data_IF_843659413675
#
_entry.id   IF_843659413675
#
_cell.length_a   1.000
_cell.length_b   1.000
_cell.length_c   1.000
_cell.angle_alpha   90.00
_cell.angle_beta   90.00
_cell.angle_gamma   90.00
#
_symmetry.space_group_name_H-M   'P 1'
#
loop_
_entity.id
_entity.type
_entity.pdbx_description
1 polymer ?
#
# COMPACT_ATOMS: atom_id res chain seq x y z
N UNK A 1 4.68 5.39 22.78
CA UNK A 1 5.48 3.84 22.14
C UNK A 1 4.69 3.35 21.45
N UNK A 2 3.39 2.84 20.56
CA UNK A 2 2.71 1.97 20.14
C UNK A 2 3.09 2.61 18.45
N UNK A 3 3.24 4.05 18.54
CA UNK A 3 3.32 4.44 17.23
C UNK A 3 4.90 4.05 16.54
N UNK A 4 5.93 4.21 17.02
CA UNK A 4 6.85 3.73 17.25
C UNK A 4 7.08 2.06 16.37
N UNK A 5 6.46 1.14 17.58
CA UNK A 5 5.91 0.04 17.32
C UNK A 5 5.30 -0.22 15.52
N UNK A 6 4.56 0.37 15.57
CA UNK A 6 4.06 0.77 14.29
C UNK A 6 4.56 0.70 12.62
N UNK A 7 5.52 2.04 13.07
CA UNK A 7 6.49 1.91 11.96
C UNK A 7 7.61 0.74 11.44
N UNK A 8 8.02 0.37 12.63
CA UNK A 8 9.10 -1.02 12.49
C UNK A 8 7.98 -1.97 12.13
N UNK A 9 7.64 -2.11 12.59
CA UNK A 9 6.48 -3.19 11.78
C UNK A 9 5.93 -3.00 10.18
N UNK A 10 6.00 -1.57 9.99
CA UNK A 10 5.31 -1.44 8.28
C UNK A 10 6.72 -1.05 7.76
N UNK A 11 7.87 -0.83 8.41
CA UNK A 11 9.46 -1.06 7.55
C UNK A 11 9.86 -2.45 7.57
N UNK A 12 9.74 -2.97 8.34
CA UNK A 12 9.81 -4.72 8.48
C UNK A 12 8.62 -5.83 7.05
N UNK A 13 7.59 -5.07 7.11
CA UNK A 13 6.90 -5.57 5.93
C UNK A 13 7.24 -5.30 4.55
N UNK A 14 7.46 -3.94 4.74
CA UNK A 14 7.35 -3.52 3.18
C UNK A 14 9.06 -3.84 2.51
N UNK A 15 10.05 -4.05 3.63
CA UNK A 15 11.32 -5.04 3.72
C UNK A 15 10.95 -6.14 3.07
N UNK A 16 10.20 -6.31 3.28
CA UNK A 16 9.92 -8.09 3.05
C UNK A 16 9.15 -8.22 1.79
N UNK A 17 8.35 -7.78 1.72
CA UNK A 17 7.71 -7.29 0.22
C UNK A 17 8.45 -7.15 -0.96
N UNK A 18 9.19 -5.98 -0.51
CA UNK A 18 10.21 -5.68 -1.47
C UNK A 18 11.31 -6.87 -1.54
N UNK A 19 12.10 -7.52 -0.31
CA UNK A 19 12.95 -8.17 -1.15
C UNK A 19 12.10 -9.32 -1.56
N UNK A 20 10.83 -9.94 -1.52
CA UNK A 20 10.13 -10.88 -1.83
C UNK A 20 9.94 -10.77 -3.10
N UNK A 21 9.54 -9.81 -3.90
CA UNK A 21 9.47 -9.34 -5.28
C UNK A 21 10.39 -9.27 -5.85
N UNK A 22 11.57 -9.03 -5.28
CA UNK A 22 12.82 -8.71 -6.20
C UNK A 22 13.67 -10.16 -6.27
N UNK A 23 13.28 -11.03 -5.58
CA UNK A 23 13.55 -12.68 -5.72
C UNK A 23 12.56 -13.25 -6.36
N UNK A 24 11.49 -12.67 -6.80
CA UNK A 24 10.84 -12.96 -8.05
C UNK A 24 10.87 -12.48 -9.40
N UNK A 25 11.86 -11.41 -9.28
CA UNK A 25 12.08 -10.65 -10.90
C UNK A 25 10.96 -9.84 -11.08
N UNK A 26 9.85 -9.71 -10.09
CA UNK A 26 8.92 -8.74 -10.33
C UNK A 26 9.10 -7.42 -10.00
N UNK A 27 9.41 -6.77 -10.99
CA UNK A 27 9.82 -5.21 -11.29
C UNK A 27 8.65 -3.95 -11.86
N UNK A 28 7.37 -4.52 -11.57
CA UNK A 28 5.99 -4.24 -12.36
C UNK A 28 5.77 -3.31 -10.68
N UNK A 29 5.68 -1.66 -11.05
CA UNK A 29 5.58 -0.75 -10.17
C UNK A 29 3.82 -0.98 -9.69
N UNK A 30 3.17 -0.79 -10.55
CA UNK A 30 1.00 -1.41 -10.19
C UNK A 30 1.83 -2.53 -8.51
N UNK A 31 2.44 -3.57 -9.23
CA UNK A 31 2.43 -4.70 -7.88
C UNK A 31 3.11 -3.98 -6.98
N UNK A 32 4.37 -3.40 -6.44
CA UNK A 32 4.70 -2.84 -5.57
C UNK A 32 3.89 -1.86 -4.67
N UNK A 33 2.86 -0.88 -5.49
CA UNK A 33 2.28 -0.07 -5.27
C UNK A 33 0.88 -0.89 -4.23
N UNK A 34 0.38 -1.91 -4.97
CA UNK A 34 -0.74 -3.03 -4.18
C UNK A 34 -0.26 -2.87 -3.02
N UNK A 35 0.49 -3.76 -2.94
CA UNK A 35 1.22 -4.69 -1.93
C UNK A 35 1.57 -3.55 -0.63
N UNK A 36 2.01 -2.54 -1.23
CA UNK A 36 2.67 -1.86 -0.26
C UNK A 36 0.94 -0.94 0.24
N UNK A 37 -0.11 -0.19 -0.49
CA UNK A 37 -0.98 -0.05 -0.39
C UNK A 37 -1.92 -1.09 1.06
N UNK A 38 -1.65 -2.45 0.77
CA UNK A 38 -2.47 -3.26 1.18
C UNK A 38 -1.84 -3.82 2.61
N UNK A 39 -0.66 -3.39 3.38
CA UNK A 39 0.28 -3.39 3.81
C UNK A 39 -0.26 -2.25 4.96
N UNK A 40 -0.41 -1.35 4.60
CA UNK A 40 -0.28 -0.50 5.18
C UNK A 40 -1.74 -0.10 5.67
N UNK A 41 -3.02 -0.23 5.12
CA UNK A 41 -4.15 -0.52 5.61
C UNK A 41 -4.30 -1.54 6.40
N UNK A 42 -3.40 -2.66 6.04
CA UNK A 42 -3.94 -4.05 7.71
C UNK A 42 -3.27 -2.82 8.77
N UNK A 43 -1.99 -2.55 7.96
CA UNK A 43 -1.41 -2.17 9.66
C UNK A 43 -2.12 -0.95 11.00
N UNK A 44 -3.04 0.28 9.93
CA UNK A 44 -3.88 0.99 10.27
C UNK A 44 -4.95 0.46 11.00
N UNK A 45 -5.66 -0.64 10.56
CA UNK A 45 -6.78 -1.09 10.62
C UNK A 45 -6.42 -1.80 12.22
N UNK A 46 -5.18 -2.38 12.11
CA UNK A 46 -5.17 -3.00 13.64
C UNK A 46 -3.90 -2.43 14.53
N UNK A 47 -4.01 -1.47 14.23
CA UNK A 47 -3.52 -0.47 15.16
C UNK A 47 -4.64 0.54 15.25
N UNK A 48 -5.83 0.52 15.32
CA UNK A 48 -7.25 1.36 16.19
C UNK A 48 -7.33 1.39 17.81
N UNK A 49 -7.97 2.01 18.36
CA UNK A 49 -7.83 3.48 18.17
C UNK A 49 -6.20 4.19 17.89
N UNK A 50 -6.35 4.93 16.86
CA UNK A 50 -5.37 5.94 16.29
C UNK A 50 -5.01 7.16 17.67
N UNK A 51 -4.20 7.65 17.47
CA UNK A 51 -4.06 8.94 18.30
C UNK A 51 -4.73 10.10 17.70
N UNK A 52 -5.05 11.44 18.19
CA UNK A 52 -6.13 12.23 17.68
C UNK A 52 -5.09 12.72 15.96
N UNK A 53 -4.16 13.23 16.78
CA UNK A 53 -2.89 13.71 15.68
C UNK A 53 -2.65 12.64 14.44
N UNK A 54 -2.38 11.45 15.00
CA UNK A 54 -2.04 10.29 14.08
C UNK A 54 -3.57 10.27 13.34
N UNK A 55 -4.67 9.90 13.50
CA UNK A 55 -5.75 9.83 12.74
C UNK A 55 -6.21 10.76 11.38
N UNK A 56 -5.45 12.15 11.32
CA UNK A 56 -5.83 13.16 10.27
C UNK A 56 -4.98 12.17 8.96
N UNK A 57 -3.44 12.62 9.38
CA UNK A 57 -2.35 11.90 8.64
C UNK A 57 -2.62 10.47 7.75
N UNK A 58 -2.97 9.33 8.77
CA UNK A 58 -3.37 8.10 8.61
C UNK A 58 -4.48 8.39 7.56
N UNK A 59 -5.94 8.87 7.65
CA UNK A 59 -6.87 9.18 6.71
C UNK A 59 -6.45 10.07 5.22
N UNK A 60 -5.39 10.84 5.36
CA UNK A 60 -4.61 11.45 3.96
C UNK A 60 -4.25 10.54 3.61
N UNK A 61 -2.94 9.69 4.05
CA UNK A 61 -1.94 8.81 3.42
C UNK A 61 -2.68 7.12 2.94
N UNK A 62 -3.98 6.34 3.34
CA UNK A 62 -4.85 5.79 3.33
C UNK A 62 -5.70 6.37 1.85
N UNK A 63 -6.32 7.93 1.85
CA UNK A 63 -6.87 8.20 0.68
C UNK A 63 -5.79 8.46 -0.40
N UNK A 64 -4.96 8.57 -0.51
CA UNK A 64 -3.66 8.66 -1.20
C UNK A 64 -3.11 7.18 -1.83
N UNK A 65 -3.12 6.28 -1.06
CA UNK A 65 -3.03 5.00 -1.21
C UNK A 65 -4.09 4.48 -2.19
N UNK A 66 -5.02 4.59 -1.29
CA UNK A 66 -6.47 4.01 -2.31
C UNK A 66 -6.69 4.49 -3.51
N UNK A 67 -6.64 5.86 -3.76
CA UNK A 67 -6.69 6.52 -5.11
C UNK A 67 -5.52 5.79 -6.02
N UNK A 68 -4.15 5.77 -5.54
CA UNK A 68 -3.51 5.47 -6.97
C UNK A 68 -3.75 3.86 -6.78
N UNK A 69 -3.71 3.12 -6.05
CA UNK A 69 -4.24 1.79 -6.15
C UNK A 69 -5.52 1.16 -7.31
N UNK A 70 -6.19 2.47 -7.31
CA UNK A 70 -7.60 2.15 -7.83
C UNK A 70 -6.98 2.62 -9.10
N UNK A 71 -5.87 3.53 -9.49
CA UNK A 71 -5.73 3.96 -11.26
C UNK A 71 -5.18 2.99 -10.94
N UNK A 72 -4.26 2.11 -10.58
CA UNK A 72 -3.80 0.77 -11.57
C UNK A 72 -4.77 -0.17 -11.72
N UNK A 73 -5.48 -0.64 -10.50
CA UNK A 73 -6.60 -1.73 -11.00
C UNK A 73 -7.45 -1.40 -11.90
N UNK A 74 -8.09 0.41 -12.40
CA UNK A 74 -8.90 0.55 -13.23
C UNK A 74 -7.89 0.13 -14.77
N UNK A 75 -6.74 0.93 -14.86
CA UNK A 75 -5.78 0.26 -16.22
C UNK A 75 -5.87 -0.70 -16.11
N UNK A 76 -5.34 -1.87 -15.49
CA UNK A 76 -5.56 -3.02 -15.25
C UNK A 76 -6.68 -3.74 -15.95
N UNK A 77 -8.29 -3.77 -15.73
CA UNK A 77 -9.06 -4.11 -15.60
C UNK A 77 -9.11 -3.46 -17.17
N UNK A 78 -9.11 -2.17 -17.39
CA UNK A 78 -9.15 -1.70 -18.95
C UNK A 78 -8.28 -2.48 -20.21
N UNK A 79 -7.25 -2.69 -19.91
CA UNK A 79 -6.42 -3.94 -20.70
C UNK A 79 -6.64 -5.66 -20.23
N UNK A 80 -7.45 -5.69 -19.53
CA UNK A 80 -7.88 -6.77 -19.77
C UNK A 80 -9.19 -6.94 -20.44
N UNK A 81 -9.72 -5.90 -20.63
CA UNK A 81 -11.03 -5.77 -21.43
C UNK A 81 -10.76 -5.27 -22.94
N UNK A 82 -9.32 -4.99 -23.15
CA UNK A 82 -8.60 -4.95 -24.30
C UNK A 82 -8.97 -3.51 -24.79
N UNK A 83 -9.23 -2.48 -23.93
CA UNK A 83 -9.03 -1.27 -24.62
C UNK A 83 -7.62 -0.82 -23.92
N UNK A 84 -7.41 -0.04 -25.26
CA UNK A 84 -6.05 0.29 -25.26
C UNK A 84 -5.29 1.85 -24.31
N UNK A 85 -4.86 1.69 -23.51
CA UNK A 85 -4.94 2.18 -22.39
C UNK A 85 -3.39 2.79 -22.21
N UNK A 86 -2.77 4.28 -22.07
CA UNK A 86 -1.23 5.00 -22.06
C UNK A 86 -1.03 4.92 -20.50
#
# INVERSE_FOLDING_TARGET
MVLKRLLVAQLVLYTVVIAFLAYLGINDFAIYISLITLVYLVTIITAHPLPPGARGVANVITAILVAVFLYFAVMRILQILGVAVV
#
